data_IF_992238385456
#
_entry.id   IF_992238385456
#
_cell.length_a   1.000
_cell.length_b   1.000
_cell.length_c   1.000
_cell.angle_alpha   90.00
_cell.angle_beta   90.00
_cell.angle_gamma   90.00
#
_symmetry.space_group_name_H-M   'P 1'
#
loop_
_entity.id
_entity.type
_entity.pdbx_description
1 polymer ?
#
# COMPACT_ATOMS: atom_id res chain seq x y z
N UNK A 1 -23.58 3.35 -7.46
CA UNK A 1 -22.44 2.94 -8.13
C UNK A 1 -21.44 3.69 -7.57
N UNK A 2 -20.44 3.66 -6.53
CA UNK A 2 -19.31 4.46 -6.60
C UNK A 2 -18.24 4.61 -7.27
N UNK A 3 -17.91 5.91 -7.94
CA UNK A 3 -17.04 5.90 -8.22
C UNK A 3 -16.16 6.68 -7.90
N UNK A 4 -16.59 7.41 -6.81
CA UNK A 4 -15.61 8.37 -6.03
C UNK A 4 -14.05 7.65 -5.46
N UNK A 5 -13.33 8.24 -5.53
CA UNK A 5 -11.84 7.92 -5.16
C UNK A 5 -11.42 8.12 -3.66
N UNK A 6 -10.62 7.50 -3.12
CA UNK A 6 -10.16 8.12 -2.00
C UNK A 6 -8.87 7.60 -1.63
N UNK A 7 -7.71 8.22 -0.74
CA UNK A 7 -6.61 8.01 -0.88
C UNK A 7 -6.27 7.28 0.24
N UNK A 8 -5.24 5.85 -0.25
CA UNK A 8 -5.18 5.13 0.42
C UNK A 8 -3.09 5.49 0.32
N UNK A 9 -2.89 4.75 1.44
CA UNK A 9 -1.83 4.45 1.50
C UNK A 9 -1.25 3.53 1.72
N UNK A 10 -0.22 2.74 0.95
CA UNK A 10 -0.40 1.12 0.45
C UNK A 10 0.80 1.18 0.80
N UNK A 11 1.45 0.02 1.76
CA UNK A 11 2.47 -0.26 2.39
C UNK A 11 3.02 -1.91 2.12
N UNK A 12 4.20 -2.34 1.98
CA UNK A 12 4.06 -3.56 1.84
C UNK A 12 5.88 -4.24 2.43
N UNK A 13 5.81 -5.54 2.69
CA UNK A 13 7.20 -6.08 3.13
C UNK A 13 7.07 -7.62 2.07
N UNK A 14 7.85 -7.26 1.14
CA UNK A 14 7.99 -8.76 0.43
C UNK A 14 9.31 -9.43 0.26
N UNK A 15 9.43 -10.56 0.66
CA UNK A 15 10.66 -10.99 1.31
C UNK A 15 11.14 -11.83 -0.15
N UNK A 16 10.71 -11.96 -1.65
CA UNK A 16 11.11 -12.49 -2.34
C UNK A 16 11.19 -11.46 -3.32
N UNK A 17 12.41 -11.18 -3.80
CA UNK A 17 12.70 -10.17 -5.15
C UNK A 17 11.70 -10.22 -6.62
N UNK A 18 11.10 -11.36 -6.79
CA UNK A 18 10.61 -11.69 -7.74
C UNK A 18 8.87 -11.24 -7.63
N UNK A 19 8.75 -11.70 -6.18
CA UNK A 19 7.40 -11.29 -5.75
C UNK A 19 7.05 -9.50 -5.42
N UNK A 20 7.86 -9.39 -5.07
CA UNK A 20 8.71 -7.76 -4.68
C UNK A 20 8.00 -6.92 -5.92
N UNK A 21 8.84 -7.48 -7.00
CA UNK A 21 8.65 -6.78 -8.14
C UNK A 21 7.12 -7.15 -8.71
N UNK A 22 6.25 -8.04 -8.78
CA UNK A 22 5.46 -8.26 -9.15
C UNK A 22 4.13 -7.22 -8.41
N UNK A 23 4.09 -7.41 -7.28
CA UNK A 23 3.69 -6.68 -6.46
C UNK A 23 4.11 -5.30 -6.71
N UNK A 24 4.89 -4.38 -6.40
CA UNK A 24 5.10 -3.17 -6.80
C UNK A 24 4.82 -2.83 -8.15
N UNK A 25 4.64 -3.31 -9.32
CA UNK A 25 3.72 -3.65 -10.38
C UNK A 25 2.51 -3.25 -10.27
N UNK A 26 2.03 -3.74 -9.60
CA UNK A 26 0.08 -3.72 -9.33
C UNK A 26 0.04 -2.73 -8.38
N UNK A 27 0.72 -2.31 -7.66
CA UNK A 27 0.60 -1.10 -6.90
C UNK A 27 0.87 0.06 -7.78
N UNK A 28 2.19 0.01 -8.63
CA UNK A 28 2.30 1.12 -9.53
C UNK A 28 1.03 1.40 -10.20
N UNK A 29 0.64 0.84 -10.68
CA UNK A 29 -0.47 1.14 -11.63
C UNK A 29 -1.75 1.93 -11.44
N UNK A 30 -1.63 2.17 -9.89
CA UNK A 30 -2.63 2.82 -9.49
C UNK A 30 -1.93 4.31 -8.82
N UNK A 31 -0.34 4.00 -8.34
CA UNK A 31 -0.31 5.30 -7.69
C UNK A 31 0.06 6.62 -8.31
N UNK A 32 -0.04 7.84 -7.28
CA UNK A 32 0.30 9.08 -7.76
C UNK A 32 0.83 9.61 -6.70
N UNK A 33 2.04 8.54 -6.04
CA UNK A 33 3.17 9.03 -5.51
C UNK A 33 3.01 8.08 -4.45
N UNK A 34 5.22 8.28 -3.93
CA UNK A 34 5.26 7.46 -2.82
C UNK A 34 6.70 7.45 -3.00
N UNK A 35 7.09 6.35 -2.29
CA UNK A 35 8.79 6.32 -2.04
C UNK A 35 8.87 4.58 -2.10
N UNK A 36 10.30 4.14 -1.98
CA UNK A 36 10.28 3.05 -2.20
C UNK A 36 9.78 1.77 -1.24
N UNK A 37 9.34 2.18 0.20
CA UNK A 37 8.30 1.17 0.32
C UNK A 37 6.83 1.15 0.79
N UNK A 38 6.62 2.70 0.42
CA UNK A 38 4.76 2.90 0.70
C UNK A 38 4.21 3.63 -0.74
N UNK A 39 3.34 3.98 -1.10
CA UNK A 39 3.17 4.24 -2.20
C UNK A 39 1.44 5.28 -1.92
N UNK A 40 1.06 6.24 -2.06
CA UNK A 40 -0.19 6.62 -1.85
C UNK A 40 -1.04 6.24 -3.85
N UNK A 41 -2.11 5.62 -2.93
CA UNK A 41 -3.24 5.04 -4.29
C UNK A 41 -4.53 6.25 -4.24
N UNK A 42 -5.22 6.48 -5.00
CA UNK A 42 -6.35 7.00 -5.21
C UNK A 42 -7.68 5.98 -5.56
N UNK A 43 -8.46 5.27 -5.48
CA UNK A 43 -8.47 4.33 -5.50
C UNK A 43 -10.52 4.15 -5.48
N UNK A 44 -11.07 3.84 -6.24
CA UNK A 44 -12.78 3.16 -5.83
C UNK A 44 -12.36 2.16 -4.89
N UNK A 45 -13.81 1.77 -4.53
CA UNK A 45 -13.86 0.93 -3.31
C UNK A 45 -13.42 -0.59 -3.95
N UNK A 46 -13.91 -0.59 -5.36
CA UNK A 46 -13.91 -1.60 -6.19
C UNK A 46 -12.44 -2.09 -6.84
N UNK A 47 -12.03 -0.75 -7.33
CA UNK A 47 -10.24 -0.73 -7.79
C UNK A 47 -9.36 -0.98 -6.12
N UNK A 48 -10.01 -1.21 -4.85
CA UNK A 48 -9.03 -1.30 -3.69
C UNK A 48 -9.27 -3.00 -3.32
N UNK A 49 -10.69 -3.26 -3.94
CA UNK A 49 -10.88 -4.62 -3.79
C UNK A 49 -10.21 -5.78 -4.79
N UNK A 50 -10.45 -4.95 -6.07
CA UNK A 50 -9.45 -5.73 -6.80
C UNK A 50 -7.83 -5.90 -6.38
N UNK A 51 -7.27 -4.61 -6.42
CA UNK A 51 -5.52 -4.42 -5.84
C UNK A 51 -5.39 -5.40 -4.89
N UNK A 52 -5.94 -5.27 -3.80
CA UNK A 52 -6.10 -6.39 -2.52
C UNK A 52 -5.76 -7.66 -2.83
N UNK A 53 -7.07 -8.20 -3.98
CA UNK A 53 -6.94 -9.66 -4.30
C UNK A 53 -6.16 -9.94 -5.25
N UNK A 54 -5.54 -9.42 -5.79
CA UNK A 54 -4.14 -9.72 -6.75
C UNK A 54 -3.06 -9.62 -6.21
N UNK A 55 -2.76 -8.67 -5.08
CA UNK A 55 -1.59 -8.91 -4.48
C UNK A 55 -1.75 -10.39 -3.54
N UNK A 56 -3.02 -10.71 -3.13
CA UNK A 56 -2.88 -11.33 -2.20
C UNK A 56 -2.39 -12.67 -2.92
N UNK A 57 -2.63 -12.76 -4.05
CA UNK A 57 -2.30 -14.04 -5.18
C UNK A 57 -0.77 -14.24 -5.24
N UNK A 58 -0.38 -13.13 -5.53
CA UNK A 58 0.89 -13.23 -5.42
C UNK A 58 1.60 -13.17 -4.01
N UNK A 59 1.42 -12.64 -3.04
CA UNK A 59 2.07 -12.89 -1.47
C UNK A 59 1.93 -14.29 -0.90
N UNK A 60 3.32 -14.58 -0.33
CA UNK A 60 3.55 -15.82 0.47
C UNK A 60 2.65 -15.30 1.94
N UNK A 61 1.99 -16.07 2.10
CA UNK A 61 0.87 -15.36 3.81
C UNK A 61 2.18 -15.46 4.99
N UNK A 62 3.31 -16.32 5.27
CA UNK A 62 3.90 -16.60 6.07
C UNK A 62 5.01 -15.79 6.13
N UNK A 63 5.67 -14.63 4.67
CA UNK A 63 6.65 -14.27 4.16
C UNK A 63 6.50 -12.75 4.67
N UNK A 64 5.41 -12.47 3.93
CA UNK A 64 5.14 -11.34 2.90
C UNK A 64 4.12 -10.59 3.85
N UNK A 65 3.96 -8.84 3.92
CA UNK A 65 3.07 -8.76 4.60
C UNK A 65 2.70 -6.94 3.74
N UNK A 66 1.18 -6.89 3.75
CA UNK A 66 0.78 -5.67 2.85
C UNK A 66 -0.53 -4.99 4.04
N UNK A 67 0.07 -3.48 3.89
CA UNK A 67 -0.46 -2.77 4.35
C UNK A 67 -1.11 -1.70 4.01
N UNK A 68 -2.53 -1.49 3.78
CA UNK A 68 -3.35 -0.17 3.29
C UNK A 68 -4.08 0.31 4.38
N UNK A 69 -3.76 1.46 4.55
CA UNK A 69 -4.01 2.85 5.36
C UNK A 69 -5.13 3.87 4.69
N UNK A 70 -6.32 3.66 5.27
CA UNK A 70 -7.03 4.98 4.34
C UNK A 70 -6.63 6.72 4.45
N UNK A 71 -6.87 7.70 3.83
CA UNK A 71 -5.87 8.88 4.20
C UNK A 71 -6.99 9.82 4.15
N UNK A 72 -6.98 10.08 5.23
CA UNK A 72 -7.99 11.68 4.92
C UNK A 72 -7.48 12.55 4.74
N UNK A 73 -8.75 14.17 4.21
CA UNK A 73 -8.14 14.98 3.93
C UNK A 73 -6.88 15.65 4.04
N UNK A 74 -6.96 15.76 5.40
CA UNK A 74 -5.61 16.30 5.69
C UNK A 74 -4.26 16.00 5.78
N UNK A 75 -4.27 14.57 5.34
CA UNK A 75 -3.19 14.11 5.72
C UNK A 75 -2.04 13.98 4.96
N UNK A 76 -1.27 13.99 4.89
CA UNK A 76 0.60 14.30 4.32
C UNK A 76 0.55 12.80 4.33
N UNK A 77 0.85 12.29 3.00
CA UNK A 77 1.43 10.82 2.67
C UNK A 77 3.03 10.85 3.43
N UNK A 78 3.81 12.15 2.90
CA UNK A 78 5.04 12.00 3.14
C UNK A 78 5.50 12.45 4.21
N UNK A 79 4.55 13.49 5.18
CA UNK A 79 4.22 13.19 6.76
C UNK A 79 4.07 11.81 7.60
N UNK A 80 3.54 11.31 7.09
CA UNK A 80 2.88 10.00 7.66
C UNK A 80 4.16 8.84 7.50
N UNK A 81 4.46 8.83 6.05
CA UNK A 81 5.63 7.73 5.94
C UNK A 81 6.82 8.03 6.96
N UNK A 82 7.20 9.66 6.80
CA UNK A 82 8.03 10.01 7.98
C UNK A 82 8.21 9.50 9.22
N UNK A 83 7.02 9.34 9.96
CA UNK A 83 6.63 8.84 10.88
C UNK A 83 6.43 7.40 11.04
N UNK A 84 6.37 7.12 9.70
CA UNK A 84 6.54 5.91 9.91
C UNK A 84 8.05 4.86 9.93
N UNK A 85 9.02 5.70 9.26
CA UNK A 85 10.36 5.62 9.34
C UNK A 85 11.14 5.71 10.50
N UNK A 86 10.57 7.00 11.14
CA UNK A 86 10.91 7.18 12.43
C UNK A 86 10.68 6.29 14.03
N UNK A 87 9.54 5.83 13.52
CA UNK A 87 8.77 5.31 14.36
C UNK A 87 9.11 3.78 14.60
N UNK A 88 9.55 2.86 15.72
CA UNK A 88 9.85 1.61 15.90
C UNK A 88 8.69 0.73 16.80
N UNK A 89 7.85 1.77 16.84
CA UNK A 89 6.16 0.97 17.36
C UNK A 89 5.85 -0.05 16.06
N UNK A 90 5.46 -1.09 16.53
CA UNK A 90 5.23 -2.41 16.17
C UNK A 90 3.74 -2.42 15.30
N UNK A 91 2.86 -1.18 15.80
CA UNK A 91 1.40 -0.95 14.95
C UNK A 91 2.42 -0.61 13.35
N UNK A 92 3.26 -0.53 13.30
CA UNK A 92 3.65 -0.01 11.31
C UNK A 92 4.48 -1.64 11.16
N UNK A 93 3.78 -2.74 11.71
CA UNK A 93 4.05 -4.13 11.11
C UNK A 93 3.28 -4.85 11.44
N UNK A 94 2.32 -4.48 11.60
CA UNK A 94 0.93 -5.00 11.88
C UNK A 94 0.21 -5.13 10.26
#
# INVERSE_FOLDING_TARGET
MDTARTRYLVAYDIADHKRLYRVHKKVEAYAIGGQKSFYECWLTTHELSHLRNEISEIMENEEDRLFIFQLFDNTEPLLFGKAMLQSTQPFMLV
#
